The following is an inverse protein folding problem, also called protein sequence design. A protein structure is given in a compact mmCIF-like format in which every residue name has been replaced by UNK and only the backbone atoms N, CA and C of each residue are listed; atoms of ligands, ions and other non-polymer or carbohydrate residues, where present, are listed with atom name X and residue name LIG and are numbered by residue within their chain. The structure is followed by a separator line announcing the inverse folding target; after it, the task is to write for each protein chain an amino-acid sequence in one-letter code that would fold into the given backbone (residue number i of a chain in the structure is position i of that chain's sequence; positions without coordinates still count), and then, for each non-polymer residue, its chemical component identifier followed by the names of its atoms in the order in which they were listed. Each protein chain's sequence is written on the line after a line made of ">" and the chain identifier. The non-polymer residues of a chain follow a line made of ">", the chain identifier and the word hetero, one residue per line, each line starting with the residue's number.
data_IF_402748776159
#
_entry.id   IF_402748776159
#
_cell.length_a   1.000
_cell.length_b   1.000
_cell.length_c   1.000
_cell.angle_alpha   90.00
_cell.angle_beta   90.00
_cell.angle_gamma   90.00
#
_symmetry.space_group_name_H-M   'P 1'
#
loop_
_entity.id
_entity.type
_entity.pdbx_description
1 polymer ?
#
# COMPACT_ATOMS: atom_id res chain seq x y z
N UNK A 1 -13.86 -12.34 11.40
CA UNK A 1 -12.07 -11.93 11.28
C UNK A 1 -12.03 -10.57 11.21
N UNK A 2 -12.23 -9.51 10.26
CA UNK A 2 -12.03 -8.38 9.93
C UNK A 2 -13.68 -7.25 11.09
N UNK A 3 -14.91 -8.44 10.81
CA UNK A 3 -16.13 -7.44 11.55
C UNK A 3 -15.85 -7.64 12.95
N UNK A 4 -14.64 -8.44 13.75
CA UNK A 4 -14.48 -8.29 14.45
C UNK A 4 -13.37 -7.55 15.19
N UNK A 5 -12.87 -6.96 14.40
CA UNK A 5 -11.66 -5.82 14.85
C UNK A 5 -12.25 -4.76 14.61
N UNK A 6 -13.46 -4.35 13.97
CA UNK A 6 -14.20 -3.52 14.18
C UNK A 6 -15.07 -3.09 14.90
N UNK A 7 -15.84 -4.36 15.75
CA UNK A 7 -16.79 -4.72 16.98
C UNK A 7 -15.57 -4.02 18.30
N UNK A 8 -13.78 -4.42 18.08
CA UNK A 8 -13.46 -4.60 19.10
C UNK A 8 -13.08 -3.10 19.37
N UNK A 9 -12.89 -2.10 17.93
CA UNK A 9 -12.48 -0.53 17.76
C UNK A 9 -13.78 0.51 18.73
N UNK A 10 -14.72 -0.45 18.24
CA UNK A 10 -16.34 0.86 18.84
C UNK A 10 -16.03 0.13 19.98
N UNK A 11 -16.06 -0.61 20.67
CA UNK A 11 -15.93 -0.73 22.27
C UNK A 11 -14.80 -0.12 23.04
N UNK A 12 -13.84 0.35 22.34
CA UNK A 12 -12.67 0.88 23.03
C UNK A 12 -12.54 2.02 23.01
N UNK A 13 -12.60 2.57 24.31
CA UNK A 13 -12.55 4.53 24.66
C UNK A 13 -11.33 5.11 24.23
N UNK A 14 -10.95 4.37 23.17
CA UNK A 14 -9.62 4.87 22.25
C UNK A 14 -10.06 5.64 21.41
N UNK A 15 -9.50 6.97 21.18
CA UNK A 15 -9.04 8.24 20.64
C UNK A 15 -8.87 7.03 19.22
N UNK A 16 -9.56 7.12 17.78
CA UNK A 16 -9.41 6.46 16.41
C UNK A 16 -7.94 7.10 16.07
N UNK A 17 -7.99 8.44 16.48
CA UNK A 17 -6.51 9.12 16.36
C UNK A 17 -5.54 8.42 16.95
N UNK A 18 -5.22 8.04 18.16
CA UNK A 18 -4.45 7.15 19.29
C UNK A 18 -4.10 5.67 18.33
N UNK A 19 -5.19 5.24 18.40
CA UNK A 19 -5.17 4.13 17.24
C UNK A 19 -4.59 3.92 16.11
N UNK A 20 -4.75 5.07 15.23
CA UNK A 20 -4.10 5.07 13.93
C UNK A 20 -2.53 5.31 14.21
N UNK A 21 -2.43 6.28 15.16
CA UNK A 21 -1.00 6.52 15.71
C UNK A 21 -0.10 5.24 16.05
N UNK A 22 -0.92 4.88 16.82
CA UNK A 22 -0.27 3.32 17.46
C UNK A 22 -0.03 2.33 16.29
N UNK A 23 -0.83 2.27 15.37
CA UNK A 23 -0.81 1.61 13.70
C UNK A 23 0.07 1.65 13.14
N UNK A 24 0.18 3.27 12.58
CA UNK A 24 1.50 3.67 12.23
C UNK A 24 2.75 3.43 13.12
N UNK A 25 2.99 3.60 14.18
CA UNK A 25 4.64 3.63 14.56
C UNK A 25 4.80 2.11 14.77
N UNK A 26 3.43 1.26 15.10
CA UNK A 26 4.16 -0.09 14.93
C UNK A 26 4.31 -0.88 13.55
N UNK A 27 3.36 -0.25 12.63
CA UNK A 27 4.06 -0.55 11.08
C UNK A 27 5.17 -0.23 10.66
N UNK A 28 5.90 1.34 11.22
CA UNK A 28 7.40 1.68 10.91
C UNK A 28 8.17 1.06 11.31
N UNK A 29 8.10 0.25 12.74
CA UNK A 29 9.25 -0.91 13.00
C UNK A 29 8.92 -1.92 12.90
N UNK A 30 7.63 -2.57 12.25
CA UNK A 30 7.52 -3.84 11.10
C UNK A 30 8.70 -3.55 9.95
N UNK A 31 8.16 -2.65 9.05
CA UNK A 31 8.61 -2.07 8.05
C UNK A 31 10.37 -1.92 8.20
N UNK A 32 10.92 -1.86 8.95
CA UNK A 32 12.70 -1.46 9.67
C UNK A 32 13.24 -3.03 9.63
N UNK A 33 12.08 -4.10 10.36
CA UNK A 33 13.03 -4.83 10.71
C UNK A 33 13.20 -5.99 9.82
N UNK A 34 12.25 -5.94 8.81
CA UNK A 34 11.78 -6.45 7.38
C UNK A 34 13.18 -5.91 6.83
N UNK A 35 13.28 -5.47 5.93
CA UNK A 35 13.99 -5.15 5.07
C UNK A 35 15.43 -4.89 5.68
N UNK A 36 15.76 -4.57 6.88
CA UNK A 36 17.03 -5.21 7.51
C UNK A 36 17.58 -6.65 6.89
N UNK A 37 16.58 -7.54 7.15
CA UNK A 37 16.91 -8.82 7.17
C UNK A 37 17.25 -9.68 5.64
N UNK A 38 16.89 -8.50 4.14
CA UNK A 38 16.81 -8.64 3.12
C UNK A 38 18.19 -8.95 2.41
N UNK A 39 18.35 -10.46 1.78
CA UNK A 39 20.00 -10.42 1.09
C UNK A 39 20.42 -9.43 0.35
N UNK A 40 20.99 -9.19 0.29
CA UNK A 40 21.76 -7.61 -0.71
C UNK A 40 21.63 -7.81 -2.08
N UNK A 41 21.14 -8.93 -2.49
CA UNK A 41 20.59 -9.38 -4.30
C UNK A 41 19.75 -8.96 -4.83
N UNK A 42 18.65 -8.85 -3.86
CA UNK A 42 17.09 -8.71 -3.34
C UNK A 42 16.97 -6.87 -3.18
N UNK A 43 17.80 -6.14 -3.05
CA UNK A 43 17.39 -4.70 -2.82
C UNK A 43 17.04 -4.10 -4.00
N UNK A 44 17.54 -4.72 -5.61
CA UNK A 44 16.94 -3.62 -6.60
C UNK A 44 15.44 -4.68 -6.65
N UNK A 45 15.01 -5.68 -7.37
CA UNK A 45 13.71 -6.11 -6.56
C UNK A 45 13.27 -5.64 -5.66
N UNK A 46 13.25 -5.21 -4.45
CA UNK A 46 12.50 -5.02 -3.20
C UNK A 46 12.02 -3.32 -3.56
N UNK A 47 13.29 -2.86 -4.20
CA UNK A 47 12.98 -1.29 -4.17
C UNK A 47 11.88 -1.16 -5.11
N UNK A 48 11.59 -2.06 -6.61
CA UNK A 48 10.52 -1.92 -7.51
C UNK A 48 9.28 -2.98 -6.61
N UNK A 49 9.54 -3.47 -5.88
CA UNK A 49 8.52 -4.03 -5.12
C UNK A 49 8.00 -3.08 -4.32
N UNK A 50 8.27 -2.16 -3.77
CA UNK A 50 7.73 -1.78 -2.55
C UNK A 50 7.19 0.18 -3.47
N UNK A 51 7.55 0.28 -5.04
CA UNK A 51 7.29 0.73 -5.54
C UNK A 51 5.43 0.57 -6.03
N UNK A 52 5.48 -0.81 -6.31
CA UNK A 52 4.18 -1.45 -6.86
C UNK A 52 3.50 -1.23 -5.86
N UNK A 53 3.65 -1.67 -4.83
CA UNK A 53 2.86 -1.48 -2.97
C UNK A 53 2.33 0.01 -2.62
N UNK A 54 3.41 0.58 -3.08
CA UNK A 54 2.53 2.49 -3.01
C UNK A 54 1.64 2.45 -4.05
N UNK A 55 1.16 1.46 -5.07
CA UNK A 55 -0.17 1.66 -5.69
C UNK A 55 -1.18 1.77 -4.36
N UNK A 56 -0.78 1.26 -3.72
CA UNK A 56 -2.17 1.28 -2.40
C UNK A 56 -3.25 2.79 -2.94
N UNK A 57 -2.22 3.43 -3.36
CA UNK A 57 -2.94 4.48 -3.53
C UNK A 57 -4.41 5.14 -4.21
N UNK A 58 -4.47 3.77 -5.24
CA UNK A 58 -5.89 3.44 -5.48
C UNK A 58 -6.78 3.41 -4.79
N UNK A 59 -6.91 2.70 -3.79
CA UNK A 59 -7.78 3.24 -2.63
C UNK A 59 -8.45 4.40 -2.50
N UNK A 60 -7.52 5.21 -2.19
CA UNK A 60 -8.10 6.70 -2.34
C UNK A 60 -8.39 7.73 -3.49
N UNK A 61 -7.92 7.10 -4.28
CA UNK A 61 -8.11 7.73 -6.10
C UNK A 61 -9.67 7.06 -6.35
N UNK A 62 -10.08 5.93 -5.93
CA UNK A 62 -11.47 5.29 -6.09
C UNK A 62 -12.70 6.29 -5.03
N UNK A 63 -12.43 6.77 -4.26
CA UNK A 63 -13.02 7.06 -3.18
C UNK A 63 -13.00 8.71 -3.21
N UNK A 64 -12.17 9.52 -3.63
CA UNK A 64 -12.51 10.93 -4.70
C UNK A 64 -13.21 10.97 -5.97
N UNK A 65 -12.85 9.95 -6.51
CA UNK A 65 -13.47 10.08 -8.09
C UNK A 65 -15.11 9.85 -7.39
N UNK A 66 -15.45 8.79 -6.18
CA UNK A 66 -16.88 8.77 -5.79
C UNK A 66 -17.56 9.86 -5.34
N UNK A 67 -17.20 10.68 -4.88
CA UNK A 67 -17.39 11.47 -3.60
C UNK A 67 -17.50 12.70 -4.06
N UNK A 68 -16.51 13.66 -4.86
CA UNK A 68 -16.79 14.76 -5.45
C UNK A 68 -17.35 14.83 -6.50
N UNK A 69 -18.05 16.21 -6.50
CA UNK A 69 -18.66 16.32 -8.19
C UNK A 69 -17.50 17.32 -9.08
N UNK A 70 -17.83 17.92 -10.34
CA UNK A 70 -17.13 18.52 -10.77
C UNK A 70 -15.54 18.66 -11.32
N UNK A 71 -14.72 19.09 -11.06
CA UNK A 71 -13.11 18.94 -11.39
C UNK A 71 -12.65 18.03 -10.71
N UNK A 72 -13.30 17.72 -9.63
CA UNK A 72 -12.46 16.88 -8.18
C UNK A 72 -12.85 15.26 -8.94
N UNK A 73 -13.84 15.07 -9.56
CA UNK A 73 -14.17 14.05 -10.31
C UNK A 73 -13.22 13.48 -10.98
N UNK A 74 -12.78 14.29 -11.91
CA UNK A 74 -11.79 14.40 -13.56
C UNK A 74 -10.20 14.08 -12.32
N UNK A 75 -10.37 14.75 -11.69
CA UNK A 75 -9.14 14.82 -11.01
C UNK A 75 -8.74 13.52 -10.20
N UNK A 76 -10.17 12.99 -9.93
CA UNK A 76 -10.05 11.40 -8.81
C UNK A 76 -10.26 10.08 -9.84
N UNK A 77 -10.69 10.38 -11.63
CA UNK A 77 -10.31 10.06 -12.38
C UNK A 77 -9.14 9.47 -12.86
N UNK A 78 -8.33 10.98 -13.37
CA UNK A 78 -7.15 10.54 -13.60
C UNK A 78 -6.06 9.78 -12.61
N UNK A 79 -6.48 10.51 -11.51
CA UNK A 79 -5.86 9.56 -10.09
C UNK A 79 -5.76 8.04 -10.13
N UNK A 80 -7.14 7.47 -10.47
CA UNK A 80 -7.34 5.73 -10.59
C UNK A 80 -6.46 5.61 -11.73
N UNK A 81 -6.20 6.59 -13.13
CA UNK A 81 -5.65 5.71 -13.92
C UNK A 81 -4.02 5.31 -13.62
N UNK A 82 -3.82 6.84 -13.06
CA UNK A 82 -2.22 6.97 -12.97
C UNK A 82 -1.42 5.96 -11.25
N UNK A 83 -2.68 5.93 -10.36
CA UNK A 83 -2.20 4.20 -9.44
C UNK A 83 -2.68 3.33 -10.12
N UNK A 84 -3.45 2.78 -10.47
CA UNK A 84 -3.49 1.69 -11.43
C UNK A 84 -2.06 1.51 -12.72
N UNK A 85 -2.05 2.24 -13.21
CA UNK A 85 -0.07 2.32 -13.85
C UNK A 85 0.81 1.82 -12.40
N UNK A 86 1.03 2.39 -11.49
CA UNK A 86 1.77 1.95 -10.55
C UNK A 86 1.79 1.08 -10.56
N UNK A 87 0.43 0.52 -9.67
CA UNK A 87 0.41 -1.17 -9.32
C UNK A 87 0.77 -2.05 -10.31
N UNK A 88 0.22 -1.89 -11.46
CA UNK A 88 0.24 -3.35 -12.54
C UNK A 88 1.65 -2.88 -12.94
N UNK A 89 2.74 -1.90 -13.36
CA UNK A 89 3.78 -1.61 -13.73
C UNK A 89 5.07 -2.04 -12.80
N UNK A 90 4.47 -1.56 -11.46
CA UNK A 90 5.13 -1.77 -10.94
C UNK A 90 5.11 -3.24 -10.20
N UNK A 91 4.29 -4.61 -10.16
CA UNK A 91 4.08 -6.03 -10.07
C UNK A 91 4.92 -6.19 -11.43
N UNK A 92 4.38 -5.71 -12.30
CA UNK A 92 5.46 -6.74 -14.13
C UNK A 92 6.74 -6.40 -13.93
N UNK A 93 7.36 -5.59 -13.35
CA UNK A 93 8.88 -5.15 -13.70
C UNK A 93 9.57 -6.01 -12.14
N UNK A 94 8.74 -5.86 -10.70
CA UNK A 94 8.59 -6.88 -9.99
C UNK A 94 9.09 -8.64 -10.44
N UNK A 95 8.28 -9.03 -11.37
CA UNK A 95 8.08 -9.95 -11.46
C UNK A 95 8.90 -10.83 -12.51
N UNK A 96 9.48 -9.67 -13.61
CA UNK A 96 10.59 -9.61 -14.12
C UNK A 96 11.74 -10.09 -13.56
N UNK A 97 11.54 -9.36 -12.67
CA UNK A 97 13.02 -8.92 -11.89
C UNK A 97 13.52 -10.20 -10.94
N UNK A 98 12.65 -10.93 -10.21
CA UNK A 98 12.54 -12.23 -9.23
C UNK A 98 12.40 -13.38 -10.41
N UNK A 99 11.99 -13.23 -11.58
CA UNK A 99 12.16 -14.44 -12.63
C UNK A 99 13.40 -14.91 -12.85
N UNK A 100 14.54 -13.94 -12.64
CA UNK A 100 16.09 -14.26 -13.01
C UNK A 100 16.39 -14.88 -11.36
N UNK A 101 15.25 -15.53 -10.59
CA UNK A 101 16.27 -15.89 -9.26
C UNK A 101 15.41 -16.99 -9.30
N UNK A 102 14.81 -17.81 -9.94
CA UNK A 102 13.87 -18.85 -10.35
C UNK A 102 15.39 -19.95 -10.61
N UNK A 103 15.31 -20.70 -10.09
CA UNK A 103 16.22 -21.97 -10.40
C UNK A 103 15.58 -22.65 -11.62
N UNK A 104 16.33 -22.95 -12.56
CA UNK A 104 15.66 -24.55 -13.68
C UNK A 104 15.15 -25.69 -13.01
#
# INVERSE_FOLDING_TARGET
>A
MFHAIQLLAATSAANPLIIGLTIFALAVFVGIEIITKIPPTLHTPLMSGSNAISGITIVGAVLAAGEYPGFARILGFIAIILATVNVVGGFLVTHRMLEKFKSR
#
